data_IF_134420232387
#
_entry.id   IF_134420232387
#
_cell.length_a   1.000
_cell.length_b   1.000
_cell.length_c   1.000
_cell.angle_alpha   90.00
_cell.angle_beta   90.00
_cell.angle_gamma   90.00
#
_symmetry.space_group_name_H-M   'P 1'
#
loop_
_entity.id
_entity.type
_entity.pdbx_description
1 polymer ?
#
# COMPACT_ATOMS: atom_id res chain seq x y z
N UNK A 1 11.83 3.20 4.08
CA UNK A 1 10.54 3.04 3.19
C UNK A 1 9.66 4.05 3.49
N UNK A 2 9.59 4.33 2.24
CA UNK A 2 8.85 6.02 2.49
C UNK A 2 6.85 5.53 2.46
N UNK A 3 6.29 4.43 2.14
CA UNK A 3 4.95 3.80 1.95
C UNK A 3 5.14 3.69 3.60
N UNK A 4 3.87 3.73 4.12
CA UNK A 4 3.16 3.42 5.49
C UNK A 4 1.79 2.78 5.91
N UNK A 5 1.69 1.98 6.45
CA UNK A 5 0.14 1.27 6.32
C UNK A 5 -0.84 2.61 6.64
N UNK A 6 -2.06 2.27 6.06
CA UNK A 6 -3.31 3.25 5.63
C UNK A 6 -2.79 4.34 4.73
N UNK A 7 -2.14 3.95 3.82
CA UNK A 7 -1.58 5.04 2.99
C UNK A 7 -2.43 4.42 1.70
N UNK A 8 -3.25 6.00 1.01
CA UNK A 8 -3.67 5.04 -0.21
C UNK A 8 -2.49 5.35 -1.72
N UNK A 9 -2.55 4.18 -2.19
CA UNK A 9 -1.83 3.95 -2.79
C UNK A 9 -2.42 3.68 -4.77
N UNK A 10 -1.07 3.79 -5.73
CA UNK A 10 -1.80 3.63 -7.15
C UNK A 10 -0.82 2.54 -7.65
N UNK A 11 -0.65 1.52 -8.08
CA UNK A 11 -0.21 0.96 -8.50
C UNK A 11 0.40 1.01 -10.23
N UNK A 12 1.93 1.60 -10.31
CA UNK A 12 2.31 2.12 -11.80
C UNK A 12 2.69 1.02 -12.39
N UNK A 13 3.07 -0.41 -11.82
CA UNK A 13 3.70 -1.38 -12.47
C UNK A 13 3.16 -3.13 -12.11
N UNK A 14 2.86 -3.88 -13.15
CA UNK A 14 2.02 -5.13 -13.10
C UNK A 14 1.36 -5.55 -13.57
N UNK A 15 1.01 -6.77 -13.06
CA UNK A 15 -0.29 -6.92 -13.43
C UNK A 15 -1.99 -6.38 -13.11
N UNK A 16 -1.79 -5.47 -12.29
CA UNK A 16 -2.89 -4.67 -11.62
C UNK A 16 -2.53 -3.10 -11.97
N UNK A 17 -1.56 -2.77 -12.47
CA UNK A 17 -1.47 -1.14 -13.29
C UNK A 17 -2.86 -0.75 -13.56
N UNK A 18 -2.53 0.73 -12.68
CA UNK A 18 -3.78 1.73 -12.83
C UNK A 18 -5.00 1.44 -11.47
N UNK A 19 -4.78 0.34 -10.89
CA UNK A 19 -5.54 0.12 -9.86
C UNK A 19 -5.07 0.83 -8.15
N UNK A 20 -5.89 1.67 -7.49
CA UNK A 20 -5.71 1.82 -6.45
C UNK A 20 -6.14 1.35 -5.52
N UNK A 21 -5.68 1.26 -4.33
CA UNK A 21 -6.03 0.51 -2.71
C UNK A 21 -5.30 1.51 -1.87
N UNK A 22 -5.96 0.92 -0.27
CA UNK A 22 -5.03 1.06 0.75
C UNK A 22 -4.23 0.02 1.18
N UNK A 23 -3.09 0.73 1.75
CA UNK A 23 -1.92 -0.06 2.06
C UNK A 23 -2.31 -1.36 3.63
N UNK A 24 -2.90 -2.56 3.64
CA UNK A 24 -2.82 -2.94 4.56
C UNK A 24 -1.55 -3.60 5.38
N UNK A 25 -0.62 -3.79 5.09
CA UNK A 25 0.36 -4.05 5.68
C UNK A 25 1.88 -3.61 4.84
N UNK A 26 2.77 -3.05 5.58
CA UNK A 26 3.80 -2.70 5.33
C UNK A 26 5.07 -3.61 5.68
N UNK A 27 5.78 -4.69 4.52
CA UNK A 27 6.74 -5.20 5.39
C UNK A 27 8.26 -4.57 5.14
N UNK A 28 8.58 -3.82 5.56
CA UNK A 28 10.21 -2.98 5.64
C UNK A 28 11.29 -3.73 4.92
N UNK A 29 11.42 -5.03 5.74
CA UNK A 29 12.42 -5.92 5.56
C UNK A 29 12.47 -6.56 4.39
N UNK A 30 11.47 -6.89 3.87
CA UNK A 30 11.29 -7.80 2.15
C UNK A 30 11.27 -6.56 1.31
N UNK A 31 11.07 -5.17 1.89
CA UNK A 31 10.75 -4.25 0.74
C UNK A 31 8.93 -3.95 0.04
N UNK A 32 8.45 -4.63 0.73
CA UNK A 32 6.75 -4.85 -0.31
C UNK A 32 5.69 -4.09 0.53
N UNK A 33 4.59 -4.74 0.06
CA UNK A 33 3.54 -3.79 0.65
C UNK A 33 2.57 -4.38 0.47
N UNK A 34 1.27 -5.00 1.16
CA UNK A 34 0.18 -5.54 1.18
C UNK A 34 -0.81 -4.32 0.61
N UNK A 35 -1.24 -4.23 -0.57
CA UNK A 35 -2.48 -3.55 -1.27
C UNK A 35 -3.64 -4.21 -1.31
N UNK A 36 -5.30 -3.50 -0.89
CA UNK A 36 -6.25 -4.27 -0.63
C UNK A 36 -6.40 -4.61 -2.21
N UNK A 37 -7.04 -5.51 -2.78
CA UNK A 37 -7.58 -5.60 -3.72
C UNK A 37 -6.33 -5.96 -5.03
N UNK A 38 -5.10 -5.66 -4.80
CA UNK A 38 -4.39 -5.76 -5.56
C UNK A 38 -3.45 -7.01 -5.47
N UNK A 39 -2.95 -8.02 -6.42
CA UNK A 39 -1.94 -8.98 -6.45
C UNK A 39 -2.91 -10.32 -6.00
N UNK A 40 -4.06 -10.32 -5.67
CA UNK A 40 -5.08 -11.45 -5.22
C UNK A 40 -5.05 -12.64 -5.80
N UNK A 41 -4.45 -13.05 -4.96
CA UNK A 41 -4.58 -15.14 -5.16
C UNK A 41 -5.40 -15.78 -4.69
N UNK A 42 -5.93 -16.98 -5.46
CA UNK A 42 -6.91 -17.22 -4.52
C UNK A 42 -5.88 -19.16 -4.00
N UNK A 43 -6.29 -19.23 -2.45
CA UNK A 43 -5.40 -19.71 -1.95
C UNK A 43 -7.01 -20.85 -1.27
N UNK A 44 -6.49 -21.87 -2.04
CA UNK A 44 -7.62 -23.38 -1.02
C UNK A 44 -6.89 -23.07 0.43
N UNK A 45 -8.02 -23.08 1.00
CA UNK A 45 -7.38 -23.73 2.76
C UNK A 45 -8.20 -24.94 3.21
N UNK A 46 -7.76 -25.98 3.69
CA UNK A 46 -8.32 -26.80 4.50
C UNK A 46 -8.52 -26.48 6.12
N UNK A 47 -10.06 -27.32 6.33
CA UNK A 47 -10.26 -26.48 7.82
C UNK A 47 -9.21 -27.01 8.52
N UNK A 48 -9.05 -26.15 9.53
CA UNK A 48 -7.74 -26.39 10.68
C UNK A 48 -8.65 -26.89 12.22
N UNK A 49 -9.88 -25.87 11.79
CA UNK A 49 -10.37 -25.96 13.44
C UNK A 49 -12.38 -25.94 12.61
N UNK A 50 -13.24 -26.27 13.68
CA UNK A 50 -14.43 -26.88 13.13
C UNK A 50 -14.93 -25.33 13.04
N UNK A 51 -14.57 -24.71 13.74
CA UNK A 51 -15.44 -23.23 13.61
C UNK A 51 -14.92 -22.13 12.49
N UNK A 52 -13.65 -22.92 11.38
CA UNK A 52 -13.22 -22.41 9.90
C UNK A 52 -13.48 -22.99 9.22
N UNK A 53 -14.58 -21.66 8.01
CA UNK A 53 -14.99 -22.65 6.79
C UNK A 53 -13.21 -23.08 5.67
N UNK A 54 -13.81 -24.70 5.53
CA UNK A 54 -13.11 -24.88 3.97
C UNK A 54 -13.44 -24.16 2.75
N UNK A 55 -12.48 -23.64 2.14
CA UNK A 55 -12.84 -23.17 0.79
C UNK A 55 -11.86 -22.47 0.21
N UNK A 56 -12.37 -21.83 -1.01
CA UNK A 56 -11.36 -21.02 -2.04
C UNK A 56 -11.37 -19.39 -1.32
N UNK A 57 -9.94 -19.18 -0.32
CA UNK A 57 -10.17 -17.64 0.12
C UNK A 57 -9.15 -16.83 -0.98
N UNK A 58 -10.06 -15.63 -0.99
CA UNK A 58 -9.11 -14.70 -2.14
C UNK A 58 -8.06 -13.74 -0.84
N UNK A 59 -6.92 -14.01 -1.40
CA UNK A 59 -6.04 -13.81 -0.28
C UNK A 59 -5.15 -12.36 -1.35
N UNK A 60 -4.92 -11.25 -0.91
CA UNK A 60 -3.83 -9.96 -1.18
C UNK A 60 -2.44 -10.47 -1.12
N UNK A 61 -1.41 -10.40 -2.03
CA UNK A 61 -0.42 -10.95 -2.04
C UNK A 61 0.83 -9.75 -1.77
N UNK A 62 1.80 -9.85 -1.84
CA UNK A 62 2.89 -8.32 -1.23
C UNK A 62 3.08 -8.06 -2.52
N UNK A 63 3.31 -6.87 -2.74
CA UNK A 63 3.60 -6.12 -4.30
C UNK A 63 5.18 -5.27 -3.48
N UNK A 64 5.85 -5.31 -4.44
CA UNK A 64 7.10 -4.28 -4.37
C UNK A 64 7.09 -2.95 -4.50
N UNK A 65 7.76 -2.67 -3.32
CA UNK A 65 7.23 -0.81 -3.03
C UNK A 65 7.85 0.22 -4.27
N UNK A 66 8.62 -0.57 -5.39
CA UNK A 66 9.05 0.52 -5.89
C UNK A 66 7.24 0.27 -7.21
N UNK A 67 6.76 -0.59 -7.09
CA UNK A 67 5.62 -0.30 -8.32
C UNK A 67 4.68 -0.12 -8.01
N UNK A 68 4.57 0.73 -6.63
CA UNK A 68 3.63 1.67 -6.08
C UNK A 68 3.81 2.99 -5.89
N UNK A 69 2.80 4.20 -6.10
CA UNK A 69 3.26 5.16 -5.80
C UNK A 69 1.90 5.72 -4.60
N UNK A 70 2.13 6.99 -3.83
CA UNK A 70 1.13 7.59 -2.69
C UNK A 70 0.48 8.09 -3.52
N UNK A 71 -1.12 8.00 -3.23
CA UNK A 71 -2.18 9.28 -4.13
C UNK A 71 -1.92 10.49 -3.05
N UNK A 72 -1.69 11.66 -3.29
CA UNK A 72 -1.92 12.97 -2.52
C UNK A 72 -3.29 12.92 -2.59
N UNK A 73 -3.40 13.25 -1.07
CA UNK A 73 -5.15 13.77 -0.41
C UNK A 73 -5.38 14.46 -0.91
N UNK A 74 -4.88 15.89 -1.72
CA UNK A 74 -5.41 16.79 -2.21
C UNK A 74 -5.48 17.05 -3.12
N UNK A 75 -5.25 16.34 -4.59
CA UNK A 75 -5.43 16.53 -5.69
C UNK A 75 -5.53 15.04 -6.54
N UNK A 76 -5.53 14.22 -5.75
CA UNK A 76 -5.87 12.64 -6.30
C UNK A 76 -5.07 11.63 -7.33
N UNK A 77 -3.67 12.04 -7.48
CA UNK A 77 -2.94 11.71 -8.14
C UNK A 77 -1.73 11.13 -7.85
N UNK A 78 -0.92 10.24 -8.36
CA UNK A 78 0.10 9.72 -7.71
C UNK A 78 1.19 10.44 -7.41
N UNK A 79 2.09 10.17 -6.57
CA UNK A 79 2.87 11.09 -6.22
C UNK A 79 4.23 10.39 -5.35
N UNK A 80 5.20 11.07 -5.53
CA UNK A 80 6.67 10.90 -4.46
C UNK A 80 6.88 11.54 -3.38
N UNK A 81 6.54 10.68 -2.56
CA UNK A 81 6.88 11.04 -1.25
C UNK A 81 8.41 11.71 -0.92
N UNK A 82 8.43 13.19 -0.54
CA UNK A 82 9.21 14.20 0.17
C UNK A 82 9.23 14.02 2.01
N UNK A 83 10.03 14.72 2.14
CA UNK A 83 9.94 14.97 4.08
C UNK A 83 9.97 17.08 3.87
N UNK A 84 9.31 17.12 4.75
CA UNK A 84 9.89 18.18 5.86
C UNK A 84 10.13 18.83 7.35
N UNK A 85 10.45 19.24 7.93
CA UNK A 85 10.64 19.61 9.03
C UNK A 85 9.92 21.38 9.46
N UNK A 86 8.91 20.67 10.11
CA UNK A 86 7.79 21.64 11.16
C UNK A 86 9.06 22.52 12.09
N UNK A 87 8.36 24.10 11.94
CA UNK A 87 8.96 24.53 12.93
C UNK A 87 9.28 23.89 14.20
N UNK A 88 8.59 23.04 15.12
CA UNK A 88 8.41 22.79 16.01
C UNK A 88 9.91 21.15 15.95
N UNK A 89 10.19 21.08 15.24
CA UNK A 89 11.05 19.67 14.82
C UNK A 89 10.99 18.28 14.46
N UNK A 90 9.27 18.31 14.25
CA UNK A 90 8.72 17.38 13.49
C UNK A 90 9.14 17.15 12.05
N UNK A 91 9.05 16.03 12.11
CA UNK A 91 9.10 15.37 10.45
C UNK A 91 7.97 14.84 9.81
N UNK A 92 7.14 15.70 9.27
CA UNK A 92 6.10 15.46 8.38
C UNK A 92 6.90 15.09 7.06
N UNK A 93 5.84 13.81 6.51
CA UNK A 93 5.72 13.23 5.02
C UNK A 93 4.83 14.21 4.51
N UNK A 94 5.69 15.33 3.03
CA UNK A 94 4.93 15.19 2.50
C UNK A 94 4.65 14.91 1.12
N UNK A 95 3.83 15.36 -0.11
CA UNK A 95 3.45 15.31 -1.21
C UNK A 95 4.40 15.85 -1.97
N UNK A 96 5.71 15.38 -3.01
CA UNK A 96 6.55 16.02 -3.60
C UNK A 96 6.15 17.58 -4.60
N UNK A 97 4.98 17.15 -4.91
CA UNK A 97 3.97 18.23 -5.99
C UNK A 97 3.70 19.08 -5.35
N UNK A 98 2.82 18.71 -4.61
CA UNK A 98 1.87 19.81 -3.81
C UNK A 98 2.32 20.74 -2.69
N UNK A 99 3.22 20.01 -1.82
CA UNK A 99 3.47 20.12 -0.46
C UNK A 99 2.50 19.80 0.16
N UNK A 100 1.38 19.25 0.24
CA UNK A 100 0.51 18.55 1.21
C UNK A 100 0.98 17.57 1.94
N UNK A 101 0.43 17.60 3.08
CA UNK A 101 0.78 16.23 4.28
C UNK A 101 -0.08 15.16 3.30
N UNK A 102 0.89 14.07 4.06
CA UNK A 102 0.64 12.44 3.12
C UNK A 102 0.59 11.44 4.87
#
# INVERSE_FOLDING_TARGET
MRIKKGDRVRVLTGKDRGKEGLVVTALPATRKVIVEGVNTARKHQKRTRATMDAGLLNVDMPIPVANVAVISPQDGKPTRVGYRIDADGTKVRICKRTGAEI
#
